data_IF_091222892976
#
_entry.id   IF_091222892976
#
_cell.length_a   1.000
_cell.length_b   1.000
_cell.length_c   1.000
_cell.angle_alpha   90.00
_cell.angle_beta   90.00
_cell.angle_gamma   90.00
#
_symmetry.space_group_name_H-M   'P 1'
#
loop_
_entity.id
_entity.type
_entity.pdbx_description
1 polymer ?
#
# COMPACT_ATOMS: atom_id res chain seq x y z
N UNK A 1 44.52 -12.44 -9.36
CA UNK A 1 44.51 -11.64 -9.99
C UNK A 1 42.56 -11.58 -10.75
N UNK A 2 41.86 -10.99 -10.01
CA UNK A 2 40.54 -10.65 -10.20
C UNK A 2 40.56 -9.60 -11.08
N UNK A 3 39.89 -9.53 -12.00
CA UNK A 3 39.34 -8.28 -13.16
C UNK A 3 38.69 -7.50 -12.53
N UNK A 4 38.21 -6.45 -12.02
CA UNK A 4 37.47 -5.48 -11.60
C UNK A 4 36.60 -4.71 -13.15
N UNK A 5 35.62 -5.45 -13.08
CA UNK A 5 34.17 -4.78 -14.11
C UNK A 5 33.52 -3.48 -13.83
N UNK A 6 33.73 -2.33 -14.56
CA UNK A 6 32.93 -1.02 -13.97
C UNK A 6 31.54 -1.18 -14.71
N UNK A 7 30.94 -0.64 -13.76
CA UNK A 7 29.47 -0.87 -13.97
C UNK A 7 29.32 0.85 -14.20
N UNK A 8 29.11 1.38 -15.96
CA UNK A 8 28.63 2.58 -16.08
C UNK A 8 27.48 3.17 -15.43
N UNK A 9 27.32 4.15 -14.72
CA UNK A 9 25.95 4.72 -14.15
C UNK A 9 25.27 5.57 -15.42
N UNK A 10 24.62 5.01 -15.64
CA UNK A 10 23.55 6.63 -16.40
C UNK A 10 23.25 7.77 -16.15
N UNK A 11 22.95 8.45 -16.91
CA UNK A 11 23.50 10.02 -16.09
C UNK A 11 21.75 10.44 -16.09
N UNK A 12 21.00 11.01 -14.33
CA UNK A 12 19.79 11.32 -14.27
C UNK A 12 19.48 12.44 -15.47
N UNK A 13 19.91 12.42 -16.77
CA UNK A 13 19.53 13.97 -17.71
C UNK A 13 18.99 13.31 -18.82
N UNK A 14 18.88 12.08 -19.70
CA UNK A 14 18.76 11.64 -20.63
C UNK A 14 17.61 10.65 -20.87
N UNK A 15 16.34 11.00 -19.61
CA UNK A 15 15.38 10.93 -19.59
C UNK A 15 14.08 10.85 -20.14
N UNK A 16 14.13 12.69 -20.71
CA UNK A 16 13.32 13.64 -21.19
C UNK A 16 13.05 14.16 -22.21
N UNK A 17 14.19 13.03 -23.20
CA UNK A 17 14.42 14.04 -24.21
C UNK A 17 14.16 12.84 -25.93
N UNK A 18 13.23 11.90 -25.30
CA UNK A 18 12.91 11.30 -26.60
C UNK A 18 11.23 10.50 -26.40
N UNK A 19 10.54 11.87 -27.84
CA UNK A 19 9.76 10.94 -28.93
C UNK A 19 9.38 12.90 -29.49
N UNK A 20 9.51 12.82 -30.40
CA UNK A 20 8.73 13.59 -31.46
C UNK A 20 9.80 14.00 -32.59
N UNK A 21 9.59 12.95 -33.59
CA UNK A 21 9.68 12.95 -35.14
C UNK A 21 9.47 12.06 -35.48
N UNK A 22 8.21 12.66 -37.22
CA UNK A 22 8.46 11.68 -38.20
C UNK A 22 6.81 12.54 -38.73
N UNK A 23 7.41 13.37 -39.85
CA UNK A 23 5.69 12.78 -40.66
C UNK A 23 6.05 14.29 -41.68
N UNK A 24 6.98 15.26 -42.50
CA UNK A 24 7.24 15.98 -43.71
C UNK A 24 5.98 15.27 -44.93
N UNK A 25 5.02 15.64 -45.70
CA UNK A 25 4.33 15.27 -46.41
C UNK A 25 4.07 16.69 -47.36
N UNK A 26 4.96 17.34 -48.17
CA UNK A 26 4.71 18.92 -48.81
C UNK A 26 3.30 18.85 -49.70
N UNK A 27 2.62 19.42 -50.31
CA UNK A 27 1.94 20.17 -51.46
C UNK A 27 1.84 21.30 -50.96
N UNK A 28 1.88 22.19 -52.14
CA UNK A 28 1.60 23.70 -52.65
C UNK A 28 0.97 23.81 -53.30
N UNK A 29 -0.47 24.49 -53.01
CA UNK A 29 -0.49 26.06 -53.63
C UNK A 29 -1.45 27.12 -52.98
N UNK A 30 -1.36 27.81 -53.31
CA UNK A 30 -2.40 28.60 -54.05
C UNK A 30 -2.74 30.25 -51.94
N UNK A 31 -1.95 31.14 -52.48
CA UNK A 31 -2.00 32.49 -52.45
C UNK A 31 -3.73 32.84 -51.93
N UNK A 32 -3.73 33.64 -50.08
CA UNK A 32 -4.73 34.98 -50.04
C UNK A 32 -5.18 34.83 -48.66
N UNK A 33 -4.55 35.96 -47.58
CA UNK A 33 -5.02 36.28 -46.70
C UNK A 33 -4.44 35.95 -45.40
N UNK A 34 -3.29 37.30 -44.90
CA UNK A 34 -2.78 37.32 -43.70
C UNK A 34 -4.03 36.84 -42.72
N UNK A 35 -3.63 35.67 -41.99
CA UNK A 35 -4.36 35.72 -40.32
C UNK A 35 -3.23 34.72 -40.11
N UNK A 36 -2.70 35.20 -39.06
CA UNK A 36 -1.44 34.52 -38.04
C UNK A 36 -2.01 33.21 -37.53
N UNK A 37 -1.74 32.01 -37.89
CA UNK A 37 -2.40 31.46 -36.52
C UNK A 37 -1.91 31.42 -35.32
N UNK A 38 -2.99 31.52 -34.70
CA UNK A 38 -3.08 31.54 -33.10
C UNK A 38 -2.46 30.31 -32.80
N UNK A 39 -1.16 30.43 -31.94
CA UNK A 39 -0.43 29.48 -31.76
C UNK A 39 -1.72 29.02 -30.37
N UNK A 40 -1.98 27.41 -30.49
CA UNK A 40 -3.07 26.65 -29.47
C UNK A 40 -1.83 26.44 -28.26
N UNK A 41 -1.57 27.40 -27.68
CA UNK A 41 -0.39 27.12 -26.51
C UNK A 41 -0.58 28.02 -25.45
N UNK A 42 -2.30 28.02 -25.06
CA UNK A 42 -2.71 28.64 -23.63
C UNK A 42 -2.99 27.15 -23.54
N UNK A 43 -2.38 26.73 -22.73
CA UNK A 43 -2.63 26.00 -21.77
C UNK A 43 -3.26 26.13 -20.55
N UNK A 44 -4.33 26.41 -20.73
CA UNK A 44 -4.82 27.06 -19.65
C UNK A 44 -4.84 26.55 -18.21
N UNK A 45 -3.61 27.13 -17.39
CA UNK A 45 -3.12 27.10 -16.45
C UNK A 45 -4.87 26.52 -15.33
N UNK A 46 -4.81 24.92 -15.22
CA UNK A 46 -5.93 24.57 -14.54
C UNK A 46 -5.65 25.11 -13.21
N UNK A 47 -6.67 25.94 -12.89
CA UNK A 47 -6.89 26.65 -11.54
C UNK A 47 -6.64 25.50 -10.45
N UNK A 48 -5.88 25.46 -9.51
CA UNK A 48 -5.67 24.57 -8.83
C UNK A 48 -6.47 25.22 -7.62
N UNK A 49 -7.16 24.06 -6.94
CA UNK A 49 -8.22 24.51 -5.71
C UNK A 49 -7.68 24.20 -4.15
N UNK A 50 -7.58 25.26 -3.52
CA UNK A 50 -7.32 24.86 -2.41
C UNK A 50 -7.83 24.10 -1.21
N UNK A 51 -7.61 23.01 -0.83
CA UNK A 51 -7.82 22.39 -0.24
C UNK A 51 -7.84 22.44 1.02
N UNK A 52 -7.47 23.39 1.46
CA UNK A 52 -7.32 23.49 3.20
C UNK A 52 -6.07 23.11 4.02
N UNK A 53 -6.05 23.49 4.99
CA UNK A 53 -5.00 22.96 6.12
C UNK A 53 -5.44 21.91 7.01
N UNK A 54 -4.35 20.81 7.45
CA UNK A 54 -4.57 20.09 8.63
C UNK A 54 -3.39 20.05 9.23
N UNK A 55 -3.44 19.06 10.49
CA UNK A 55 -2.03 18.45 11.21
C UNK A 55 -1.56 18.05 10.67
N UNK A 56 -2.18 16.70 10.30
CA UNK A 56 -1.75 15.46 9.17
C UNK A 56 -2.81 15.24 8.53
N UNK A 57 -1.81 14.98 7.33
CA UNK A 57 -2.76 14.30 6.12
C UNK A 57 -2.24 12.98 5.75
N UNK A 58 -2.80 11.63 5.75
CA UNK A 58 -3.00 10.21 5.76
C UNK A 58 -3.27 9.96 4.04
N UNK A 59 -2.55 9.47 3.61
CA UNK A 59 -2.63 8.98 1.96
C UNK A 59 -2.87 7.42 2.05
N UNK A 60 -4.03 6.98 1.44
CA UNK A 60 -4.58 5.85 2.09
C UNK A 60 -5.38 5.04 2.60
N UNK A 61 -6.56 4.71 2.29
CA UNK A 61 -7.56 4.44 3.35
C UNK A 61 -7.61 2.60 3.95
N UNK A 62 -6.54 2.07 3.69
CA UNK A 62 -6.26 1.12 4.29
C UNK A 62 -6.43 0.98 5.65
N UNK A 63 -5.88 -0.27 6.02
CA UNK A 63 -5.61 -0.78 7.96
C UNK A 63 -4.71 0.27 8.56
N UNK A 64 -3.36 0.56 7.93
CA UNK A 64 -2.89 1.36 8.31
C UNK A 64 -2.65 2.64 8.34
N UNK A 65 -3.59 3.30 7.47
CA UNK A 65 -4.16 4.15 7.06
C UNK A 65 -5.17 5.19 8.25
N UNK A 66 -6.35 3.92 7.81
CA UNK A 66 -6.95 4.29 8.98
C UNK A 66 -6.65 3.91 11.17
N UNK A 67 -5.71 3.18 10.83
CA UNK A 67 -5.22 3.05 12.42
C UNK A 67 -4.70 4.39 13.09
N UNK A 68 -3.48 4.79 11.71
CA UNK A 68 -2.79 5.81 12.03
C UNK A 68 -3.45 7.21 11.85
N UNK A 69 -4.89 7.18 11.27
CA UNK A 69 -6.44 8.33 11.68
C UNK A 69 -6.52 8.60 12.64
N UNK A 70 -6.94 6.63 13.35
CA UNK A 70 -7.28 6.99 14.35
C UNK A 70 -6.66 7.59 15.53
N UNK A 71 -5.12 6.73 15.48
CA UNK A 71 -4.09 7.32 16.68
C UNK A 71 -4.09 8.64 16.45
N UNK A 72 -4.01 9.32 15.04
CA UNK A 72 -3.59 10.72 15.12
C UNK A 72 -4.69 11.68 15.85
N UNK A 73 -6.17 11.28 15.61
CA UNK A 73 -7.63 12.08 16.25
C UNK A 73 -7.57 11.99 17.11
N UNK A 74 -7.34 10.61 17.89
CA UNK A 74 -7.38 10.42 19.41
C UNK A 74 -6.43 11.39 19.83
N UNK A 75 -5.19 11.88 19.89
CA UNK A 75 -3.95 12.95 19.82
C UNK A 75 -4.69 13.90 19.60
N UNK A 76 -5.95 14.83 19.13
CA UNK A 76 -6.27 15.98 18.80
C UNK A 76 -6.12 16.19 17.44
N UNK A 77 -4.98 15.73 16.90
CA UNK A 77 -4.87 16.45 15.24
C UNK A 77 -5.88 16.59 14.78
N UNK A 78 -5.78 17.65 13.94
CA UNK A 78 -7.19 17.68 12.76
C UNK A 78 -6.08 16.68 11.52
N UNK A 79 -7.25 15.55 11.03
CA UNK A 79 -6.62 15.22 10.30
C UNK A 79 -7.44 14.77 8.60
N UNK A 80 -6.62 14.86 7.71
CA UNK A 80 -7.37 14.80 6.36
C UNK A 80 -7.02 13.05 6.01
N UNK A 81 -7.92 12.49 5.56
CA UNK A 81 -7.48 10.66 5.18
C UNK A 81 -8.03 10.99 3.62
N UNK A 82 -7.10 10.70 2.67
CA UNK A 82 -7.06 10.99 1.41
C UNK A 82 -6.87 8.92 0.76
N UNK A 83 -8.34 9.08 -0.20
CA UNK A 83 -8.32 7.59 -0.97
C UNK A 83 -8.57 7.71 -2.31
N UNK A 84 -7.74 7.42 -2.98
CA UNK A 84 -8.22 7.18 -4.81
C UNK A 84 -8.79 6.36 -5.45
N UNK A 85 -8.89 5.59 -4.37
CA UNK A 85 -10.79 4.27 -4.91
C UNK A 85 -11.56 5.19 -4.43
N UNK A 86 -13.17 4.82 -5.41
CA UNK A 86 -14.02 4.74 -4.58
C UNK A 86 -14.41 4.42 -3.43
N UNK A 87 -13.39 3.54 -2.34
CA UNK A 87 -14.37 3.21 -1.20
C UNK A 87 -13.09 2.82 -0.56
N UNK A 88 -13.09 2.95 0.57
CA UNK A 88 -12.03 2.87 1.46
C UNK A 88 -11.97 1.44 1.95
N UNK A 89 -10.57 1.06 2.17
CA UNK A 89 -10.13 -0.58 2.49
C UNK A 89 -9.10 -0.94 1.89
N UNK A 90 -8.29 -0.35 0.79
CA UNK A 90 -7.61 -0.86 0.08
C UNK A 90 -7.30 -2.96 0.24
N UNK A 91 -6.11 -3.19 0.26
CA UNK A 91 -5.65 -4.62 0.31
C UNK A 91 -6.15 -5.31 1.68
N UNK A 92 -6.55 -4.90 2.43
CA UNK A 92 -6.81 -4.94 3.88
C UNK A 92 -8.09 -5.52 3.99
N UNK A 93 -8.85 -5.09 2.70
CA UNK A 93 -10.18 -5.65 2.77
C UNK A 93 -10.34 -6.90 2.10
N UNK A 94 -9.09 -7.48 1.54
CA UNK A 94 -8.85 -9.12 0.80
C UNK A 94 -8.27 -9.84 1.93
N UNK A 95 -7.69 -9.65 2.85
CA UNK A 95 -6.61 -10.09 3.98
C UNK A 95 -7.85 -11.12 4.24
N UNK A 96 -7.50 -12.47 4.09
CA UNK A 96 -8.07 -13.99 4.36
C UNK A 96 -8.20 -14.18 5.89
N UNK A 97 -6.75 -14.59 5.96
CA UNK A 97 -6.28 -15.54 7.22
C UNK A 97 -6.37 -14.85 8.45
N UNK A 98 -5.73 -14.08 8.97
CA UNK A 98 -6.03 -13.09 10.26
C UNK A 98 -4.59 -12.20 10.83
N UNK A 99 -4.57 -11.91 11.75
CA UNK A 99 -3.92 -10.92 12.07
C UNK A 99 -3.11 -11.37 13.07
N UNK A 100 -1.76 -11.73 12.59
CA UNK A 100 -0.81 -12.18 13.63
C UNK A 100 -0.38 -11.60 14.89
N UNK A 101 -0.23 -12.32 16.24
CA UNK A 101 0.23 -11.48 17.69
C UNK A 101 0.49 -12.72 18.24
N UNK A 102 1.55 -12.08 19.73
CA UNK A 102 1.89 -13.47 20.32
C UNK A 102 1.76 -12.52 22.03
N UNK A 103 1.62 -13.27 23.07
CA UNK A 103 1.43 -12.98 24.29
C UNK A 103 -0.21 -12.35 24.43
N UNK A 104 -1.12 -12.44 23.58
CA UNK A 104 -2.29 -12.32 24.08
C UNK A 104 -3.29 -12.65 24.46
N UNK A 105 -3.93 -11.84 25.70
CA UNK A 105 -4.88 -12.50 26.41
C UNK A 105 -6.07 -13.43 25.92
N UNK A 106 -6.10 -13.96 24.42
CA UNK A 106 -6.78 -14.78 23.69
C UNK A 106 -5.94 -16.10 23.97
N UNK A 107 -5.00 -16.05 23.82
CA UNK A 107 -3.56 -17.24 23.62
C UNK A 107 -3.80 -17.66 25.17
N UNK A 108 -3.37 -16.64 26.00
CA UNK A 108 -3.47 -16.79 27.49
C UNK A 108 -4.49 -17.68 27.92
N UNK A 109 -6.22 -17.27 27.71
CA UNK A 109 -7.03 -18.74 28.29
C UNK A 109 -7.72 -19.39 27.22
N UNK A 110 -6.50 -19.79 26.36
CA UNK A 110 -6.99 -20.72 25.24
C UNK A 110 -5.48 -21.74 25.43
N UNK A 111 -4.85 -21.39 26.86
CA UNK A 111 -3.29 -22.00 27.27
C UNK A 111 -2.46 -22.23 26.17
N UNK A 112 -2.32 -21.40 25.38
CA UNK A 112 -1.53 -21.28 24.74
C UNK A 112 0.26 -20.24 25.00
N UNK A 113 0.72 -21.21 25.01
CA UNK A 113 2.37 -20.14 25.64
C UNK A 113 2.54 -19.75 24.32
N UNK A 114 3.29 -18.57 24.40
CA UNK A 114 3.70 -17.81 23.30
C UNK A 114 4.77 -16.72 24.09
N UNK A 115 6.06 -16.19 22.96
CA UNK A 115 6.54 -14.74 23.54
C UNK A 115 7.17 -14.06 22.05
N UNK A 116 7.94 -13.26 22.51
CA UNK A 116 8.27 -12.08 21.61
C UNK A 116 9.10 -12.61 20.37
N UNK A 117 10.13 -13.09 21.52
CA UNK A 117 11.02 -13.93 20.80
C UNK A 117 10.89 -15.01 19.89
N UNK A 118 10.22 -16.02 20.65
CA UNK A 118 10.04 -16.91 19.49
C UNK A 118 8.63 -16.37 18.62
N UNK A 119 8.19 -15.85 18.24
CA UNK A 119 7.08 -14.93 17.09
C UNK A 119 8.77 -14.25 16.51
N UNK A 120 9.50 -13.47 16.93
CA UNK A 120 10.76 -12.98 16.17
C UNK A 120 11.36 -13.84 15.15
N UNK A 121 11.42 -15.10 15.96
CA UNK A 121 12.38 -16.12 15.66
C UNK A 121 11.93 -16.76 14.50
N UNK A 122 10.74 -17.13 14.42
CA UNK A 122 9.76 -17.91 13.68
C UNK A 122 9.45 -16.85 12.31
N UNK A 123 8.98 -15.44 12.40
CA UNK A 123 9.09 -14.68 11.50
C UNK A 123 10.63 -14.07 10.33
N UNK A 124 11.72 -14.64 11.58
CA UNK A 124 13.11 -14.16 10.54
C UNK A 124 13.16 -15.63 9.95
N UNK A 125 13.27 -16.40 10.10
CA UNK A 125 13.47 -17.55 9.80
C UNK A 125 11.93 -17.83 8.53
N UNK A 126 11.12 -17.39 8.78
CA UNK A 126 10.17 -17.39 7.42
C UNK A 126 10.67 -16.29 6.25
N UNK A 127 11.65 -15.21 6.89
CA UNK A 127 11.89 -14.54 5.70
C UNK A 127 13.21 -14.63 5.01
N UNK A 128 13.72 -16.03 5.52
CA UNK A 128 14.81 -16.69 5.02
C UNK A 128 16.29 -15.87 5.96
N UNK A 129 16.38 -15.49 7.26
CA UNK A 129 16.66 -14.75 7.59
C UNK A 129 17.52 -13.40 7.13
N UNK A 130 16.92 -12.92 6.14
CA UNK A 130 16.75 -11.36 5.44
C UNK A 130 16.33 -10.21 5.83
N UNK A 131 15.17 -10.24 7.17
CA UNK A 131 14.57 -9.41 7.49
C UNK A 131 15.45 -8.37 8.72
N UNK A 132 15.10 -7.24 8.67
CA UNK A 132 15.79 -6.33 9.50
C UNK A 132 15.29 -7.09 11.18
N UNK A 133 15.68 -7.36 12.32
CA UNK A 133 15.47 -8.30 13.36
C UNK A 133 15.17 -7.07 14.23
N UNK A 134 15.37 -5.80 14.10
CA UNK A 134 15.01 -4.62 15.23
C UNK A 134 13.71 -4.55 14.92
N UNK A 135 13.28 -4.25 13.49
CA UNK A 135 12.12 -3.82 13.07
C UNK A 135 11.03 -4.99 13.12
N UNK A 136 11.44 -6.44 12.77
CA UNK A 136 10.61 -7.76 13.87
C UNK A 136 10.19 -7.64 15.10
N UNK A 137 10.93 -7.56 15.71
CA UNK A 137 11.06 -7.30 17.04
C UNK A 137 9.79 -5.74 17.88
N UNK A 138 10.08 -5.03 17.12
CA UNK A 138 9.34 -4.01 17.54
C UNK A 138 7.79 -4.53 16.66
N UNK A 139 7.30 -4.59 15.91
CA UNK A 139 6.29 -5.39 15.60
C UNK A 139 6.13 -6.28 16.40
N UNK A 140 6.82 -7.52 16.73
CA UNK A 140 6.16 -8.39 17.73
C UNK A 140 5.94 -8.04 19.15
N UNK A 141 6.43 -7.51 19.88
CA UNK A 141 6.45 -6.62 20.79
C UNK A 141 5.21 -5.74 21.03
N UNK A 142 4.70 -5.06 20.16
CA UNK A 142 3.34 -4.43 19.66
C UNK A 142 2.20 -5.10 19.51
N UNK A 143 2.66 -6.28 18.99
CA UNK A 143 0.81 -7.46 18.81
C UNK A 143 0.26 -7.57 19.64
N UNK A 144 0.25 -7.48 20.74
CA UNK A 144 -0.46 -8.01 21.87
C UNK A 144 -1.63 -6.47 22.11
N UNK A 145 -0.86 -5.70 22.01
CA UNK A 145 -1.34 -4.28 22.31
C UNK A 145 -2.05 -3.97 21.08
N UNK A 146 -1.90 -3.97 20.20
CA UNK A 146 -2.92 -4.08 18.50
C UNK A 146 -4.22 -4.77 18.69
N UNK A 147 -3.87 -5.85 18.86
CA UNK A 147 -5.23 -6.75 19.49
C UNK A 147 -6.05 -6.10 20.35
N UNK A 148 -5.27 -5.74 21.63
CA UNK A 148 -6.26 -5.13 22.50
C UNK A 148 -6.64 -3.75 22.52
N UNK A 149 -6.61 -2.61 21.46
CA UNK A 149 -6.75 -1.78 20.86
C UNK A 149 -7.52 -1.79 20.11
N UNK A 150 -7.73 -2.64 19.37
CA UNK A 150 -8.98 -3.29 17.87
C UNK A 150 -9.50 -3.67 18.75
N UNK A 151 -9.68 -4.41 20.11
CA UNK A 151 -11.17 -4.84 20.75
C UNK A 151 -11.19 -3.57 21.29
N UNK A 152 -10.62 -3.13 21.88
CA UNK A 152 -11.01 -1.82 22.84
C UNK A 152 -12.33 -0.92 22.09
N UNK A 153 -12.42 -1.40 20.80
CA UNK A 153 -13.40 -0.66 19.95
C UNK A 153 -13.94 -1.12 19.68
N UNK A 154 -14.52 -2.74 19.88
CA UNK A 154 -15.68 -3.68 19.87
C UNK A 154 -15.37 -4.40 18.23
N UNK A 155 -13.72 -4.31 18.03
CA UNK A 155 -12.84 -4.70 16.80
C UNK A 155 -12.44 -6.25 17.04
N UNK A 156 -13.42 -7.31 18.01
CA UNK A 156 -12.95 -8.12 18.77
C UNK A 156 -12.24 -9.70 17.93
N UNK A 157 -10.96 -9.91 17.73
CA UNK A 157 -10.40 -11.40 16.72
C UNK A 157 -9.66 -12.07 18.07
N UNK A 158 -11.18 -12.48 18.66
CA UNK A 158 -10.91 -13.93 19.83
C UNK A 158 -10.27 -15.47 19.05
N UNK A 159 -10.71 -15.65 17.46
CA UNK A 159 -10.32 -17.06 17.36
C UNK A 159 -8.99 -17.25 16.95
N UNK A 160 -8.89 -18.70 17.40
CA UNK A 160 -6.65 -18.46 17.36
C UNK A 160 -6.81 -19.43 16.04
N UNK A 161 -6.33 -19.25 15.63
CA UNK A 161 -5.42 -20.63 13.90
C UNK A 161 -4.14 -20.44 14.26
N UNK A 162 -3.77 -21.03 13.28
CA UNK A 162 -2.14 -21.83 12.49
C UNK A 162 -2.17 -20.94 11.79
N UNK A 163 -0.54 -20.20 11.35
CA UNK A 163 -0.18 -19.81 10.03
C UNK A 163 1.11 -21.39 9.93
N UNK A 164 1.27 -21.22 8.86
CA UNK A 164 2.38 -22.18 8.02
C UNK A 164 3.77 -21.41 8.25
N UNK A 165 4.30 -22.45 9.32
CA UNK A 165 5.74 -21.67 9.93
C UNK A 165 5.79 -21.44 11.42
N UNK A 166 4.59 -20.93 11.55
CA UNK A 166 4.21 -20.58 13.34
C UNK A 166 4.61 -21.96 14.07
N UNK A 167 5.16 -21.59 15.21
CA UNK A 167 5.09 -22.68 16.50
C UNK A 167 4.41 -22.60 17.00
N UNK A 168 3.27 -21.50 17.27
CA UNK A 168 1.99 -21.86 18.10
C UNK A 168 0.90 -21.01 17.38
N UNK A 169 -0.08 -21.03 17.71
CA UNK A 169 -1.10 -20.20 16.94
C UNK A 169 -0.85 -19.09 17.57
N UNK A 170 -1.49 -18.31 15.96
CA UNK A 170 -1.32 -16.36 16.40
C UNK A 170 -2.16 -15.99 15.28
N UNK A 171 -2.26 -16.59 14.72
CA UNK A 171 -3.66 -15.97 13.88
C UNK A 171 -4.85 -15.75 14.77
N UNK A 172 -5.46 -14.29 14.74
CA UNK A 172 -6.23 -13.53 15.17
C UNK A 172 -7.49 -13.26 14.25
N UNK A 173 -8.43 -14.07 14.44
CA UNK A 173 -9.89 -13.99 13.58
C UNK A 173 -11.11 -13.23 14.27
N UNK A 174 -11.99 -12.91 13.90
CA UNK A 174 -13.55 -12.83 14.37
C UNK A 174 -14.26 -14.01 14.51
N UNK A 175 -14.61 -14.29 15.77
CA UNK A 175 -15.31 -15.39 16.67
C UNK A 175 -16.42 -16.03 15.17
N UNK A 176 -17.24 -15.28 14.45
CA UNK A 176 -17.85 -15.68 13.28
C UNK A 176 -17.14 -16.26 11.93
N UNK A 177 -15.69 -16.40 12.04
CA UNK A 177 -15.45 -17.10 11.05
C UNK A 177 -15.02 -16.21 9.59
N UNK A 178 -15.78 -15.04 9.65
CA UNK A 178 -15.63 -13.95 8.48
C UNK A 178 -14.09 -13.60 7.91
N UNK A 179 -13.96 -13.41 6.95
CA UNK A 179 -12.71 -12.63 6.41
C UNK A 179 -11.89 -12.03 7.26
N UNK A 180 -10.98 -11.70 7.94
CA UNK A 180 -10.35 -10.43 9.18
C UNK A 180 -10.33 -9.15 8.26
N UNK A 181 -10.02 -9.16 7.20
CA UNK A 181 -10.00 -8.04 6.40
C UNK A 181 -10.95 -6.85 6.53
N UNK A 182 -12.16 -7.75 5.74
CA UNK A 182 -13.86 -7.19 5.32
C UNK A 182 -14.26 -6.45 7.32
N UNK A 183 -14.22 -7.46 7.73
CA UNK A 183 -14.45 -7.46 9.59
C UNK A 183 -13.52 -5.87 10.30
N UNK A 184 -12.21 -6.24 10.06
CA UNK A 184 -11.44 -4.98 10.53
C UNK A 184 -11.49 -3.69 9.65
N UNK A 185 -12.27 -3.93 8.25
CA UNK A 185 -12.03 -2.55 7.69
C UNK A 185 -13.70 -1.95 8.05
N UNK A 186 -14.20 -2.45 8.23
CA UNK A 186 -16.06 -2.14 8.84
C UNK A 186 -15.54 -1.59 9.78
N UNK A 187 -14.89 -2.20 10.89
CA UNK A 187 -14.73 -1.68 12.27
C UNK A 187 -14.29 -0.49 11.99
N UNK A 188 -12.63 -0.08 11.34
CA UNK A 188 -11.78 1.47 11.52
C UNK A 188 -12.57 2.01 10.52
N UNK A 189 -13.14 1.85 9.57
CA UNK A 189 -14.28 2.42 9.11
C UNK A 189 -15.33 3.35 9.91
N UNK A 190 -16.25 2.41 10.81
CA UNK A 190 -17.05 3.40 11.70
C UNK A 190 -15.89 4.00 12.85
N UNK A 191 -14.80 3.81 13.00
CA UNK A 191 -14.09 4.39 14.49
C UNK A 191 -13.66 5.86 13.50
N UNK A 192 -13.01 5.90 12.40
CA UNK A 192 -12.49 7.01 11.78
C UNK A 192 -14.08 7.83 11.82
N UNK A 193 -15.27 7.43 11.35
CA UNK A 193 -17.05 8.33 11.46
C UNK A 193 -17.10 8.56 12.31
N UNK A 194 -16.69 7.62 13.79
CA UNK A 194 -17.31 8.12 15.03
C UNK A 194 -16.84 9.69 15.31
N UNK A 195 -14.84 9.57 15.09
CA UNK A 195 -14.20 10.64 15.31
C UNK A 195 -14.25 11.85 13.98
N UNK A 196 -15.73 12.07 13.70
CA UNK A 196 -15.69 13.06 12.06
C UNK A 196 -14.74 13.14 11.21
N UNK A 197 -13.52 11.92 11.08
CA UNK A 197 -13.06 11.45 10.17
C UNK A 197 -13.62 10.41 8.81
N UNK A 198 -13.98 11.01 7.55
CA UNK A 198 -14.43 10.04 6.48
C UNK A 198 -13.21 9.84 5.60
N UNK A 199 -12.76 8.93 4.76
CA UNK A 199 -12.07 9.41 3.58
C UNK A 199 -12.72 9.69 2.07
N UNK A 200 -12.06 10.64 2.05
CA UNK A 200 -12.39 11.55 0.86
C UNK A 200 -11.74 10.68 -0.09
N UNK A 201 -12.68 9.76 -0.88
CA UNK A 201 -12.81 8.96 -1.92
C UNK A 201 -12.45 9.77 -3.47
N UNK A 202 -11.91 9.14 -4.67
CA UNK A 202 -11.99 9.26 -5.99
C UNK A 202 -10.52 10.33 -6.07
N UNK A 203 -9.73 10.39 -4.98
CA UNK A 203 -8.86 11.83 -4.49
C UNK A 203 -7.49 11.26 -4.50
N UNK A 204 -6.88 11.41 -6.09
CA UNK A 204 -5.69 10.86 -6.55
C UNK A 204 -4.41 11.98 -5.52
N UNK A 205 -3.53 11.54 -4.83
CA UNK A 205 -2.54 11.99 -4.39
C UNK A 205 -1.80 11.50 -5.52
N UNK A 206 -0.71 12.96 -6.19
CA UNK A 206 0.29 12.55 -6.96
C UNK A 206 1.41 12.85 -6.84
N UNK A 207 1.74 13.74 -5.80
CA UNK A 207 2.87 14.94 -5.19
C UNK A 207 2.87 15.32 -3.85
N UNK A 208 3.77 15.20 -3.37
CA UNK A 208 4.20 15.92 -2.38
C UNK A 208 4.82 17.24 -2.81
N UNK A 209 4.47 18.11 -1.77
CA UNK A 209 4.55 19.67 -1.46
C UNK A 209 5.87 19.63 -0.59
N UNK A 210 6.78 20.80 -0.95
CA UNK A 210 7.91 20.87 -0.30
C UNK A 210 7.83 22.09 0.23
N UNK A 211 8.06 22.91 1.26
CA UNK A 211 8.69 24.36 1.47
C UNK A 211 10.06 23.95 2.53
N UNK A 212 10.86 24.38 1.54
CA UNK A 212 12.21 24.79 2.52
C UNK A 212 13.31 23.21 2.99
N UNK A 213 13.12 22.16 2.29
CA UNK A 213 13.39 21.16 2.69
C UNK A 213 12.37 20.38 3.13
N UNK A 214 11.49 21.10 3.77
CA UNK A 214 10.27 20.21 4.30
C UNK A 214 8.88 19.59 4.43
N UNK A 215 8.34 18.41 4.24
CA UNK A 215 6.98 18.23 3.58
C UNK A 215 5.98 19.58 4.39
N UNK A 216 4.90 20.24 3.05
CA UNK A 216 4.20 21.29 3.62
C UNK A 216 2.75 20.87 3.06
N UNK A 217 2.61 19.39 2.52
CA UNK A 217 1.54 19.23 2.11
C UNK A 217 1.22 18.21 0.62
N UNK A 218 0.24 17.99 -0.04
CA UNK A 218 0.18 17.35 -1.11
C UNK A 218 -0.69 17.80 -2.09
N UNK A 219 -0.20 17.48 -3.42
CA UNK A 219 -1.45 17.83 -4.83
C UNK A 219 -1.95 16.39 -5.09
N UNK A 220 -3.23 16.63 -5.04
CA UNK A 220 -4.16 15.85 -5.70
C UNK A 220 -4.92 15.71 -6.81
N UNK A 221 -5.83 15.05 -7.49
CA UNK A 221 -6.42 15.22 -8.29
C UNK A 221 -7.60 14.50 -8.07
N UNK A 222 -8.82 15.77 -7.92
CA UNK A 222 -10.16 15.39 -7.30
C UNK A 222 -11.08 14.73 -8.78
N UNK A 223 -12.59 14.22 -7.56
CA UNK A 223 -13.21 13.34 -8.57
C UNK A 223 -13.55 14.15 -10.22
N UNK A 224 -13.63 15.60 -10.01
CA UNK A 224 -13.50 16.23 -11.23
C UNK A 224 -12.57 16.10 -12.01
N UNK A 225 -11.73 15.64 -12.02
CA UNK A 225 -10.20 15.33 -12.76
C UNK A 225 -9.33 16.53 -12.28
N UNK A 226 -9.89 18.26 -11.46
CA UNK A 226 -9.06 19.23 -11.13
C UNK A 226 -7.90 19.07 -9.96
N UNK A 227 -7.07 19.80 -10.39
CA UNK A 227 -6.08 19.78 -9.18
C UNK A 227 -6.50 20.86 -7.93
N UNK A 228 -5.96 19.85 -6.62
CA UNK A 228 -6.39 20.20 -5.41
C UNK A 228 -5.05 20.31 -4.66
N UNK A 229 -4.59 21.39 -3.86
CA UNK A 229 -3.71 21.12 -2.88
C UNK A 229 -4.41 20.80 -1.28
N UNK A 230 -3.50 20.43 -0.90
CA UNK A 230 -4.05 20.64 0.70
C UNK A 230 -2.87 20.87 1.59
N UNK A 231 -2.71 21.56 2.66
CA UNK A 231 -1.45 21.52 3.40
C UNK A 231 -1.44 21.15 4.74
N UNK A 232 -0.46 20.43 4.98
CA UNK A 232 -0.03 20.20 6.96
C UNK A 232 1.41 20.00 7.21
N UNK A 233 1.10 19.73 8.50
CA UNK A 233 2.24 19.74 9.25
C UNK A 233 3.36 18.34 9.06
N UNK A 234 2.72 17.40 9.17
CA UNK A 234 2.92 16.03 8.68
C UNK A 234 2.60 15.14 7.82
N UNK A 235 2.70 14.12 6.93
CA UNK A 235 2.14 13.36 6.10
C UNK A 235 2.72 12.02 6.66
N UNK A 236 1.76 11.36 6.37
CA UNK A 236 1.41 9.87 6.76
C UNK A 236 1.34 9.09 5.13
N UNK A 237 2.44 8.59 4.52
CA UNK A 237 2.17 7.52 3.28
C UNK A 237 1.86 6.07 4.15
N UNK A 238 0.52 5.47 3.71
CA UNK A 238 -0.34 4.24 3.65
C UNK A 238 -0.84 3.86 2.78
N UNK A 239 -0.09 4.04 1.23
CA UNK A 239 -0.65 4.04 0.31
C UNK A 239 -0.85 2.27 -0.30
N UNK A 240 -0.05 1.26 0.25
CA UNK A 240 0.34 -0.01 1.04
C UNK A 240 1.21 -0.17 -0.58
N UNK A 241 1.49 -1.26 -1.13
CA UNK A 241 2.48 -1.56 -2.32
C UNK A 241 2.19 -1.36 -4.13
N UNK A 242 2.88 -1.58 -4.88
CA UNK A 242 2.25 -2.06 -6.27
C UNK A 242 2.03 -3.41 -6.45
N UNK A 243 1.62 -4.35 -6.10
CA UNK A 243 0.94 -5.74 -6.37
C UNK A 243 0.34 -5.56 -7.97
N UNK A 244 -0.59 -4.59 -7.97
CA UNK A 244 -1.23 -4.00 -9.66
C UNK A 244 -0.87 -3.55 -10.40
N UNK A 245 0.80 -3.21 -10.24
CA UNK A 245 1.39 -2.53 -11.56
C UNK A 245 2.79 -3.17 -12.07
N UNK A 246 1.58 -4.26 -13.15
CA UNK A 246 3.17 -4.67 -14.19
C UNK A 246 4.26 -4.51 -14.38
N UNK A 247 3.78 -3.04 -14.64
CA UNK A 247 5.28 -2.19 -14.78
C UNK A 247 6.38 -2.44 -14.06
N UNK A 248 5.65 -1.74 -12.97
CA UNK A 248 6.73 -1.66 -11.28
C UNK A 248 7.13 -3.42 -11.13
N UNK A 249 5.69 -4.40 -11.48
CA UNK A 249 6.48 -6.01 -10.74
C UNK A 249 7.73 -5.92 -12.25
N UNK A 250 7.50 -6.08 -13.17
CA UNK A 250 8.23 -6.21 -14.46
C UNK A 250 9.92 -5.55 -14.28
N UNK A 251 10.12 -4.34 -13.71
CA UNK A 251 11.08 -3.63 -13.27
C UNK A 251 11.91 -4.18 -12.33
N UNK A 252 11.32 -4.93 -11.24
CA UNK A 252 11.81 -5.37 -9.86
C UNK A 252 11.88 -6.87 -10.29
N UNK A 253 10.65 -7.82 -10.74
CA UNK A 253 11.00 -8.94 -10.88
C UNK A 253 10.24 -9.42 -11.91
N UNK A 254 11.56 -9.30 -13.24
CA UNK A 254 10.66 -9.42 -14.78
C UNK A 254 9.77 -10.97 -14.86
N UNK A 255 10.10 -12.19 -14.28
CA UNK A 255 9.37 -13.43 -13.79
C UNK A 255 8.20 -13.15 -13.39
N UNK A 256 7.37 -12.29 -12.99
CA UNK A 256 6.71 -12.25 -12.54
C UNK A 256 5.67 -11.03 -13.17
N UNK A 257 5.96 -10.47 -14.44
CA UNK A 257 5.26 -9.65 -15.50
C UNK A 257 3.81 -10.00 -15.51
N UNK A 258 4.06 -11.64 -16.19
CA UNK A 258 2.19 -12.24 -16.35
C UNK A 258 1.44 -12.79 -15.35
N UNK A 259 2.24 -13.06 -13.95
CA UNK A 259 1.71 -13.48 -12.79
C UNK A 259 0.66 -12.78 -12.77
N UNK A 260 -0.80 -13.24 -12.45
CA UNK A 260 -1.93 -12.94 -11.79
C UNK A 260 -2.01 -11.91 -10.15
N UNK A 261 -3.03 -11.44 -10.33
CA UNK A 261 -3.02 -10.35 -9.15
C UNK A 261 -3.89 -10.48 -8.37
N UNK A 262 -4.19 -10.92 -6.75
CA UNK A 262 -5.28 -10.48 -6.04
C UNK A 262 -5.06 -9.24 -5.53
N UNK A 263 -4.13 -8.23 -5.47
CA UNK A 263 -4.55 -7.24 -4.88
C UNK A 263 -5.76 -6.54 -5.19
N UNK A 264 -6.18 -5.14 -4.79
CA UNK A 264 -6.80 -4.18 -5.72
C UNK A 264 -6.31 -3.48 -6.73
N UNK A 265 -7.21 -3.14 -7.50
CA UNK A 265 -6.76 -1.97 -8.82
C UNK A 265 -5.79 -1.06 -8.28
N UNK A 266 -6.22 -0.50 -7.24
CA UNK A 266 -5.22 1.19 -6.78
C UNK A 266 -3.97 0.43 -6.26
N UNK A 267 -4.01 -0.80 -6.18
CA UNK A 267 -2.28 -1.04 -5.09
C UNK A 267 -1.01 -0.74 -6.57
N UNK A 268 -0.74 0.37 -7.13
CA UNK A 268 0.08 0.84 -8.00
C UNK A 268 1.12 1.52 -8.16
N UNK A 269 1.85 1.76 -6.43
CA UNK A 269 2.75 2.12 -5.66
C UNK A 269 3.59 3.72 -6.30
N UNK A 270 2.01 4.09 -5.97
CA UNK A 270 2.16 5.74 -5.87
C UNK A 270 2.45 6.12 -5.31
N UNK A 271 2.54 5.69 -3.60
CA UNK A 271 3.52 6.24 -2.47
C UNK A 271 5.12 6.16 -2.66
N UNK A 272 5.33 4.81 -3.17
CA UNK A 272 6.75 4.78 -3.62
C UNK A 272 7.16 5.50 -4.74
N UNK A 273 6.55 6.21 -5.75
CA UNK A 273 6.73 7.26 -6.81
C UNK A 273 6.75 8.48 -6.02
N UNK A 274 5.85 8.48 -5.40
CA UNK A 274 5.85 10.06 -5.13
C UNK A 274 7.06 10.60 -3.78
N UNK A 275 7.03 9.74 -2.94
CA UNK A 275 8.12 9.50 -1.10
C UNK A 275 9.77 10.00 -2.06
N UNK A 276 10.01 8.51 -3.17
CA UNK A 276 11.16 8.59 -3.79
C UNK A 276 11.08 10.05 -4.75
N UNK A 277 10.51 10.67 -5.18
CA UNK A 277 10.63 12.06 -5.90
C UNK A 277 11.30 13.16 -5.10
N UNK A 278 10.73 12.86 -3.85
CA UNK A 278 11.29 13.95 -2.52
C UNK A 278 12.26 13.55 -1.79
N UNK A 279 13.23 12.50 -2.43
CA UNK A 279 14.49 11.95 -1.74
C UNK A 279 13.96 10.43 -1.06
N UNK A 280 13.28 10.09 -0.57
CA UNK A 280 12.87 9.10 0.00
C UNK A 280 13.81 7.85 -0.53
N UNK A 281 14.69 6.68 0.62
CA UNK A 281 15.17 5.81 -0.38
C UNK A 281 14.10 4.74 0.18
N UNK A 282 14.27 3.17 -0.68
CA UNK A 282 13.81 1.85 -0.67
C UNK A 282 14.55 1.03 -0.45
N UNK A 283 14.27 -0.16 0.90
CA UNK A 283 14.91 -1.00 1.16
C UNK A 283 13.92 -2.80 0.30
N UNK A 284 14.57 -3.75 0.32
CA UNK A 284 14.29 -4.43 -0.81
C UNK A 284 12.73 -4.83 -1.06
N UNK A 285 12.37 -4.24 -2.44
CA UNK A 285 11.70 -3.45 -2.79
C UNK A 285 11.48 -4.67 -4.12
N UNK A 286 12.39 -5.54 -4.37
CA UNK A 286 12.39 -6.69 -5.40
C UNK A 286 11.94 -7.68 -4.10
N UNK A 287 11.62 -7.75 -3.07
CA UNK A 287 10.83 -8.78 -2.61
C UNK A 287 9.79 -8.90 -2.12
N UNK A 288 8.91 -9.31 -3.42
CA UNK A 288 7.46 -9.27 -3.80
C UNK A 288 6.98 -10.81 -3.62
N UNK A 289 5.86 -10.72 -2.42
CA UNK A 289 5.30 -12.05 -2.01
C UNK A 289 4.66 -12.75 -3.41
N UNK A 290 4.46 -13.93 -3.76
CA UNK A 290 4.17 -14.82 -4.57
C UNK A 290 3.58 -15.41 -3.76
N UNK A 291 1.85 -15.79 -3.53
CA UNK A 291 0.40 -16.84 -2.86
C UNK A 291 0.81 -18.07 -3.89
N UNK A 292 1.08 -19.16 -3.44
CA UNK A 292 1.01 -20.31 -4.02
C UNK A 292 -0.20 -21.00 -4.61
N UNK A 293 -1.45 -20.27 -3.75
CA UNK A 293 -2.98 -20.57 -4.07
C UNK A 293 -3.65 -20.10 -4.30
N UNK A 294 -3.86 -19.55 -5.72
CA UNK A 294 -4.43 -18.40 -6.79
C UNK A 294 -5.19 -19.25 -8.05
N UNK A 295 -6.57 -18.96 -7.58
CA UNK A 295 -6.60 -19.74 -9.15
C UNK A 295 -6.71 -18.52 -10.22
N UNK A 296 -6.24 -19.42 -11.38
CA UNK A 296 -5.54 -18.40 -12.11
C UNK A 296 -6.58 -17.47 -13.09
N UNK A 297 -7.98 -18.16 -13.57
CA UNK A 297 -9.02 -17.32 -14.51
C UNK A 297 -9.70 -15.99 -14.07
N UNK A 298 -10.10 -16.45 -12.47
CA UNK A 298 -10.56 -15.40 -11.18
C UNK A 298 -9.78 -14.70 -10.46
N UNK A 299 -8.41 -14.93 -10.58
CA UNK A 299 -7.49 -14.34 -9.63
C UNK A 299 -8.15 -14.84 -7.62
N UNK A 300 -9.39 -15.81 -7.81
CA UNK A 300 -9.32 -15.70 -6.45
C UNK A 300 -8.32 -16.49 -5.76
N UNK A 301 -8.15 -15.87 -4.15
CA UNK A 301 -7.14 -16.45 -3.37
C UNK A 301 -8.22 -17.57 -2.81
N UNK A 302 -7.06 -18.49 -2.44
CA UNK A 302 -7.61 -19.60 -1.45
C UNK A 302 -6.44 -19.68 -0.16
N UNK A 303 -7.46 -19.36 0.73
CA UNK A 303 -6.20 -18.75 2.29
C UNK A 303 -5.02 -19.78 2.52
N UNK A 304 -4.43 -19.74 2.74
CA UNK A 304 -3.25 -20.08 3.33
C UNK A 304 -3.24 -21.53 4.56
N UNK A 305 -4.39 -20.48 5.70
CA UNK A 305 -4.85 -21.44 6.57
C UNK A 305 -5.71 -23.11 6.03
N UNK A 306 -5.67 -23.03 4.86
CA UNK A 306 -6.03 -24.66 4.10
C UNK A 306 -4.66 -25.61 4.17
N UNK A 307 -3.81 -24.69 3.97
CA UNK A 307 -2.33 -25.18 4.15
C UNK A 307 -1.91 -25.94 5.67
N UNK A 308 -2.23 -24.85 6.34
CA UNK A 308 -1.82 -24.91 7.80
C UNK A 308 -2.46 -26.11 8.30
N UNK A 309 -3.93 -26.57 7.96
CA UNK A 309 -4.89 -27.56 8.31
C UNK A 309 -4.61 -28.75 7.99
N UNK A 310 -3.22 -28.73 6.72
CA UNK A 310 -2.78 -29.60 5.83
C UNK A 310 -3.10 -30.76 4.52
N UNK A 311 -3.75 -29.38 4.11
CA UNK A 311 -3.89 -29.77 2.87
C UNK A 311 -2.77 -29.49 1.95
N UNK A 312 -2.12 -30.32 0.83
CA UNK A 312 -1.21 -30.28 -0.32
C UNK A 312 -1.74 -30.07 -1.46
N UNK A 313 -0.72 -29.25 -2.45
CA UNK A 313 -0.50 -29.16 -3.84
C UNK A 313 -0.45 -30.38 -4.61
N UNK A 314 -0.95 -30.73 -5.25
CA UNK A 314 -0.77 -31.59 -6.23
C UNK A 314 -1.00 -31.30 -7.69
N UNK A 315 -0.23 -31.87 -8.42
CA UNK A 315 -0.46 -31.52 -10.20
C UNK A 315 -1.61 -32.29 -10.81
N UNK A 316 -2.14 -32.39 -12.02
CA UNK A 316 -3.27 -32.71 -12.56
C UNK A 316 -3.25 -34.25 -12.28
N UNK A 317 -2.03 -35.20 -11.99
CA UNK A 317 -2.12 -36.50 -12.27
C UNK A 317 -1.73 -36.96 -10.83
N UNK A 318 -2.41 -35.39 -9.71
CA UNK A 318 -2.26 -36.18 -8.24
C UNK A 318 -1.24 -36.41 -7.41
N UNK A 319 -0.06 -35.96 -8.30
CA UNK A 319 1.21 -36.16 -7.62
C UNK A 319 1.65 -34.38 -6.96
#
# INVERSE_FOLDING_TARGET
MISKNNASGVSRRNFLGGIFTLGMGAAAMGLTGCAAPRSFADEAAQTTIDGGEYDIIVVGSGGAGMAATVGAVDQGAKVLLLEKMPVAGGNTCFAEGGMNACCTRFQKEAGIEDSVDLMASDTYKGGHEKGNMELIRHMCEGSSDAIDWLASMGIVLSKLGTSGGASVKRIHRPESGEAVGKYIVKGMTEQCRQRGVSAVCNTKVEEILMDDGKVAGVRATNPNGLPIEYRCKALIVATGGFGANKEMLAQYRPELRDAVTTNQPGTQGDGIVFSTAVGADTVDIDQIQVHPTVEQTTATLLSENIRGDGAILVNTDGV
#
